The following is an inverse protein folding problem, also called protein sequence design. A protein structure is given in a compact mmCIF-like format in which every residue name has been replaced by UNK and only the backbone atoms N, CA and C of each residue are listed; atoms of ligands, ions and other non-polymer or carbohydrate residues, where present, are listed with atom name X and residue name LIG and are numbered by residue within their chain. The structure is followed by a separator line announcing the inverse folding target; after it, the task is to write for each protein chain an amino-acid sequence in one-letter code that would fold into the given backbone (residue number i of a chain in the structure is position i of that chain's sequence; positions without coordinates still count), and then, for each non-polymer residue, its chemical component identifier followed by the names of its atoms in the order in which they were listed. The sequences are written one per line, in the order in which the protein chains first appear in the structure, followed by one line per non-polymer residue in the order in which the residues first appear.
data_IF_211701419800
#
_entry.id   IF_211701419800
#
_cell.length_a   1.000
_cell.length_b   1.000
_cell.length_c   1.000
_cell.angle_alpha   90.00
_cell.angle_beta   90.00
_cell.angle_gamma   90.00
#
_symmetry.space_group_name_H-M   'P 1'
#
loop_
_entity.id
_entity.type
_entity.pdbx_description
1 polymer ?
#
# COMPACT_ATOMS: atom_id res chain seq x y z
N UNK A 1 9.93 -29.02 1.21
CA UNK A 1 10.51 -27.75 0.68
C UNK A 1 9.60 -26.64 0.56
N UNK A 2 9.98 -25.73 1.13
CA UNK A 2 9.24 -24.43 1.31
C UNK A 2 9.89 -23.47 -0.11
N UNK A 3 8.71 -23.56 -1.41
CA UNK A 3 9.33 -23.04 -2.66
C UNK A 3 9.08 -21.14 -2.14
N UNK A 4 10.05 -20.60 -2.36
CA UNK A 4 9.68 -19.25 -2.16
C UNK A 4 8.88 -18.91 -3.29
N UNK A 5 7.98 -18.14 -2.99
CA UNK A 5 6.53 -17.50 -3.59
C UNK A 5 7.14 -16.06 -4.37
N UNK A 6 6.96 -16.21 -5.92
CA UNK A 6 7.47 -15.56 -6.94
C UNK A 6 7.28 -13.93 -5.73
N UNK A 7 8.38 -12.92 -6.25
CA UNK A 7 8.23 -11.74 -5.53
C UNK A 7 6.76 -10.89 -5.80
N UNK A 8 6.62 -9.51 -5.80
CA UNK A 8 5.26 -9.05 -5.86
C UNK A 8 6.03 -8.00 -6.96
N UNK A 9 5.24 -7.19 -7.78
CA UNK A 9 5.36 -6.85 -9.02
C UNK A 9 4.30 -5.34 -8.49
N UNK A 10 4.94 -4.21 -9.36
CA UNK A 10 4.34 -3.01 -8.91
C UNK A 10 3.01 -2.86 -9.77
N UNK A 11 2.82 -3.26 -10.48
CA UNK A 11 1.39 -3.58 -11.53
C UNK A 11 0.37 -4.53 -10.79
N UNK A 12 1.00 -5.84 -9.92
CA UNK A 12 0.04 -6.03 -8.94
C UNK A 12 -0.27 -5.06 -7.32
N UNK A 13 0.51 -4.16 -7.21
CA UNK A 13 -0.38 -3.30 -6.14
C UNK A 13 -1.15 -2.31 -6.63
N UNK A 14 -1.11 -2.08 -7.49
CA UNK A 14 -2.24 -1.46 -8.53
C UNK A 14 -3.34 -2.02 -8.47
N UNK A 15 -3.57 -3.34 -8.67
CA UNK A 15 -4.56 -4.66 -8.95
C UNK A 15 -5.00 -4.64 -7.25
N UNK A 16 -4.31 -4.75 -6.39
CA UNK A 16 -4.32 -4.96 -4.79
C UNK A 16 -5.29 -4.01 -4.61
N UNK A 17 -4.73 -2.45 -4.71
CA UNK A 17 -5.67 -1.01 -4.89
C UNK A 17 -6.59 -1.46 -5.39
N UNK A 18 -6.62 -1.20 -6.76
CA UNK A 18 -8.26 -1.22 -7.52
C UNK A 18 -8.96 -2.34 -6.71
N UNK A 19 -8.81 -3.22 -6.04
CA UNK A 19 -9.58 -4.65 -5.83
C UNK A 19 -9.96 -3.95 -4.63
N UNK A 20 -9.18 -3.20 -3.58
CA UNK A 20 -9.87 -2.83 -2.60
C UNK A 20 -10.64 -1.59 -2.90
N UNK A 21 -10.49 -0.74 -3.64
CA UNK A 21 -11.58 0.10 -4.04
C UNK A 21 -12.82 -0.26 -4.16
N UNK A 22 -13.09 -1.35 -4.99
CA UNK A 22 -13.75 -1.64 -5.61
C UNK A 22 -14.81 -2.10 -4.81
N UNK A 23 -14.37 -2.89 -3.59
CA UNK A 23 -14.84 -3.54 -2.26
C UNK A 23 -15.57 -2.31 -1.84
N UNK A 24 -14.90 -1.43 -1.07
CA UNK A 24 -14.84 -0.96 -0.46
C UNK A 24 -15.74 0.55 -0.48
N UNK A 25 -16.41 0.43 -1.80
CA UNK A 25 -16.80 1.91 -2.23
C UNK A 25 -18.80 1.00 -2.69
N UNK A 26 -18.24 -0.29 -2.85
CA UNK A 26 -20.17 -0.31 -2.93
C UNK A 26 -20.59 -0.81 -2.09
N UNK A 27 -22.05 0.18 -2.01
CA UNK A 27 -22.92 0.40 -1.11
C UNK A 27 -23.73 -1.00 -0.93
N UNK A 28 -23.38 -1.65 -1.26
CA UNK A 28 -24.22 -3.32 -0.90
C UNK A 28 -23.51 -4.10 -0.46
N UNK A 29 -22.47 -4.22 -0.49
CA UNK A 29 -21.62 -5.22 -0.07
C UNK A 29 -21.15 -4.84 1.56
N UNK A 30 -21.02 -3.58 1.64
CA UNK A 30 -20.30 -2.40 2.85
C UNK A 30 -20.77 -3.19 3.74
N UNK A 31 -22.25 -3.21 3.85
CA UNK A 31 -23.02 -3.18 5.40
C UNK A 31 -22.60 -4.95 5.83
N UNK A 32 -22.09 -5.12 7.13
CA UNK A 32 -22.35 -5.86 7.86
C UNK A 32 -21.19 -7.33 7.29
N UNK A 33 -20.05 -7.19 6.86
CA UNK A 33 -19.31 -7.82 5.79
C UNK A 33 -18.19 -8.26 6.76
N UNK A 34 -17.77 -9.59 7.29
CA UNK A 34 -16.81 -10.06 8.16
C UNK A 34 -15.40 -9.78 7.28
N UNK A 35 -14.46 -9.30 8.02
CA UNK A 35 -12.90 -9.46 8.04
C UNK A 35 -12.41 -10.32 6.57
N UNK A 36 -13.14 -11.51 7.29
CA UNK A 36 -12.35 -13.13 6.24
C UNK A 36 -13.13 -12.41 4.79
N UNK A 37 -14.48 -12.20 4.75
CA UNK A 37 -15.22 -12.57 3.38
C UNK A 37 -14.82 -11.07 2.80
N UNK A 38 -14.18 -10.15 3.86
CA UNK A 38 -13.57 -8.82 2.46
C UNK A 38 -12.64 -9.56 2.00
N UNK A 39 -11.35 -9.90 2.30
CA UNK A 39 -10.21 -10.40 2.23
C UNK A 39 -10.72 -11.74 1.42
N UNK A 40 -11.46 -12.87 1.05
CA UNK A 40 -12.01 -13.50 0.10
C UNK A 40 -12.23 -12.88 -1.14
N UNK A 41 -12.96 -11.80 -1.03
CA UNK A 41 -13.53 -11.24 -2.38
C UNK A 41 -12.61 -10.71 -3.20
N UNK A 42 -12.16 -9.87 -2.48
CA UNK A 42 -10.30 -9.14 -2.77
C UNK A 42 -9.78 -10.62 -3.45
N UNK A 43 -9.53 -11.56 -2.51
CA UNK A 43 -8.88 -12.71 -3.28
C UNK A 43 -9.22 -13.31 -4.65
N UNK A 44 -10.37 -13.25 -4.85
CA UNK A 44 -10.94 -13.45 -6.10
C UNK A 44 -11.01 -12.50 -7.14
N UNK A 45 -11.41 -11.21 -6.93
CA UNK A 45 -11.08 -9.68 -8.03
C UNK A 45 -9.69 -9.74 -8.32
N UNK A 46 -8.81 -9.89 -7.26
CA UNK A 46 -7.37 -9.74 -7.83
C UNK A 46 -7.19 -10.91 -8.56
N UNK A 47 -7.04 -12.04 -8.39
CA UNK A 47 -6.67 -13.43 -8.85
C UNK A 47 -7.37 -13.43 -10.56
N UNK A 48 -8.49 -12.38 -10.99
CA UNK A 48 -9.08 -12.58 -12.35
C UNK A 48 -8.71 -11.43 -12.65
N UNK A 49 -8.33 -10.09 -12.33
CA UNK A 49 -7.91 -8.93 -13.12
C UNK A 49 -6.35 -8.92 -12.87
N UNK A 50 -5.65 -9.33 -11.81
CA UNK A 50 -3.85 -9.59 -12.27
C UNK A 50 -3.65 -10.18 -13.89
N UNK A 51 -2.19 -10.04 -14.41
CA UNK A 51 -1.63 -10.58 -15.32
C UNK A 51 -2.42 -12.53 -15.12
N UNK A 52 -2.70 -12.78 -16.08
CA UNK A 52 -2.50 -14.52 -16.04
C UNK A 52 -1.03 -15.54 -16.22
N UNK A 53 0.09 -14.46 -16.62
CA UNK A 53 1.41 -15.07 -16.63
C UNK A 53 1.59 -15.30 -14.83
N UNK A 54 1.08 -14.53 -14.30
CA UNK A 54 0.99 -14.06 -12.73
C UNK A 54 0.29 -15.32 -11.71
N UNK A 55 1.71 -16.10 -10.67
CA UNK A 55 1.02 -17.01 -9.73
C UNK A 55 -0.54 -16.21 -8.91
N UNK A 56 -0.99 -16.62 -8.85
CA UNK A 56 -2.74 -16.72 -8.25
C UNK A 56 -2.10 -16.37 -6.39
N UNK A 57 -2.36 -15.85 -5.93
CA UNK A 57 -1.74 -15.44 -4.41
C UNK A 57 -3.02 -15.76 -3.81
N UNK A 58 -2.74 -16.30 -1.93
CA UNK A 58 -3.47 -16.51 -1.56
C UNK A 58 -3.65 -15.39 -0.48
N UNK A 59 -5.31 -15.49 0.19
CA UNK A 59 -5.47 -14.27 0.98
C UNK A 59 -4.22 -13.66 2.12
N UNK A 60 -4.20 -14.43 2.77
CA UNK A 60 -2.60 -14.13 3.64
C UNK A 60 -1.98 -13.78 3.04
N UNK A 61 -1.66 -13.69 2.14
CA UNK A 61 -0.11 -13.08 1.18
C UNK A 61 -0.82 -11.47 0.56
N UNK A 62 -1.89 -11.81 0.22
CA UNK A 62 -2.49 -10.12 -0.13
C UNK A 62 -2.72 -9.33 1.18
N UNK A 63 -3.40 -9.67 2.22
CA UNK A 63 -3.16 -9.21 2.94
C UNK A 63 -2.25 -8.49 3.62
N UNK A 64 -0.78 -9.29 3.79
CA UNK A 64 0.36 -8.90 4.27
C UNK A 64 0.45 -8.11 3.39
N UNK A 65 0.67 -7.73 1.41
CA UNK A 65 1.08 -7.17 0.84
C UNK A 65 0.53 -5.94 0.89
N UNK A 66 -1.12 -6.23 1.34
CA UNK A 66 -1.83 -4.78 1.47
C UNK A 66 -1.34 -3.99 2.85
N UNK A 67 -1.18 -4.33 3.76
CA UNK A 67 -0.80 -3.83 5.04
C UNK A 67 0.61 -2.57 4.72
N UNK A 68 1.62 -3.45 3.79
CA UNK A 68 3.34 -2.73 3.68
C UNK A 68 2.66 -1.25 2.60
N UNK A 69 1.83 -1.61 1.74
CA UNK A 69 1.27 -0.80 0.81
C UNK A 69 0.61 0.14 1.34
N UNK A 70 -0.34 0.04 2.15
CA UNK A 70 -1.36 0.91 3.11
C UNK A 70 -0.18 1.66 4.38
N UNK A 71 0.83 1.08 4.85
CA UNK A 71 1.70 1.78 5.88
C UNK A 71 2.83 2.26 4.80
N UNK A 72 3.13 2.43 3.98
CA UNK A 72 3.45 3.20 2.54
C UNK A 72 3.09 4.76 2.60
N UNK A 73 1.98 4.35 2.20
CA UNK A 73 0.86 5.41 2.16
C UNK A 73 0.62 6.66 3.01
N UNK A 74 0.47 5.47 4.16
CA UNK A 74 0.27 6.47 5.49
C UNK A 74 1.46 7.15 5.67
N UNK A 75 2.84 6.54 5.75
CA UNK A 75 4.28 7.46 5.69
C UNK A 75 3.99 8.44 4.60
N UNK A 76 3.44 8.31 2.97
CA UNK A 76 3.40 9.12 2.45
C UNK A 76 2.31 10.35 2.86
N UNK A 77 1.20 10.54 3.42
CA UNK A 77 0.62 11.57 3.70
C UNK A 77 0.61 11.90 4.73
N UNK A 78 1.77 11.31 6.02
CA UNK A 78 2.04 12.02 7.03
C UNK A 78 3.29 13.12 6.61
N UNK A 79 4.24 12.60 5.70
CA UNK A 79 5.23 13.21 4.90
C UNK A 79 4.80 14.78 4.07
N UNK A 80 3.57 14.84 4.03
CA UNK A 80 2.63 15.79 2.90
C UNK A 80 2.08 16.85 3.90
N UNK A 81 1.60 16.45 4.83
CA UNK A 81 1.05 17.08 6.05
C UNK A 81 2.25 17.67 6.98
N UNK A 82 3.45 17.20 7.38
CA UNK A 82 4.51 17.84 7.72
C UNK A 82 4.72 19.36 6.89
N UNK A 83 4.98 18.56 5.78
CA UNK A 83 5.95 20.33 4.87
C UNK A 83 4.80 20.86 4.76
N UNK A 84 2.93 20.80 4.99
CA UNK A 84 1.98 21.42 4.89
C UNK A 84 2.31 22.32 5.70
N UNK A 85 2.47 21.88 7.12
CA UNK A 85 1.93 22.69 8.01
C UNK A 85 3.56 23.58 8.34
N UNK A 86 4.38 23.10 7.90
CA UNK A 86 6.17 24.14 7.79
C UNK A 86 6.28 24.99 6.89
N UNK A 87 4.86 25.10 5.61
CA UNK A 87 5.32 26.16 4.87
C UNK A 87 4.66 27.69 4.99
N UNK A 88 6.02 28.26 5.12
CA UNK A 88 5.77 29.87 5.34
C UNK A 88 5.32 30.16 3.95
N UNK A 89 4.40 31.55 4.13
CA UNK A 89 4.22 31.76 2.74
C UNK A 89 5.16 32.18 1.81
N UNK A 90 4.71 31.19 0.27
CA UNK A 90 5.70 31.40 -1.01
C UNK A 90 6.72 30.53 -1.21
N UNK A 91 6.20 29.34 -1.28
CA UNK A 91 7.32 27.84 -1.77
C UNK A 91 5.95 27.80 -2.54
N UNK A 92 6.96 27.50 -3.97
CA UNK A 92 6.29 26.47 -5.01
C UNK A 92 5.98 25.23 -4.88
N UNK A 93 4.41 24.93 -5.30
CA UNK A 93 4.22 23.76 -5.28
C UNK A 93 5.47 22.47 -5.79
N UNK A 94 6.40 22.68 -6.53
CA UNK A 94 7.51 22.11 -6.96
C UNK A 94 8.84 21.87 -6.28
N UNK A 95 8.79 22.64 -5.19
CA UNK A 95 9.60 22.45 -4.04
C UNK A 95 9.14 22.31 -2.65
N UNK A 96 7.58 22.29 -2.42
CA UNK A 96 6.30 21.20 -1.67
C UNK A 96 6.85 19.70 -2.19
N UNK A 97 6.87 19.36 -3.49
CA UNK A 97 6.61 17.77 -3.65
C UNK A 97 8.29 17.14 -3.34
N UNK A 98 9.38 18.19 -3.62
CA UNK A 98 10.83 17.88 -2.97
C UNK A 98 11.36 17.66 -2.17
N UNK A 99 10.96 18.22 -1.17
CA UNK A 99 10.78 18.46 0.34
C UNK A 99 10.05 17.10 0.67
N UNK A 100 8.80 16.97 0.23
CA UNK A 100 8.03 15.67 0.63
C UNK A 100 8.76 14.40 0.37
N UNK A 101 9.60 14.20 -1.31
CA UNK A 101 9.75 13.28 -1.01
C UNK A 101 11.19 12.95 -0.11
N UNK A 102 12.00 14.04 -0.38
CA UNK A 102 13.47 13.57 0.81
C UNK A 102 12.88 13.84 2.18
N UNK A 103 11.45 14.34 2.83
CA UNK A 103 11.16 13.73 3.69
C UNK A 103 10.69 12.24 4.03
N UNK A 104 10.16 11.61 3.19
CA UNK A 104 9.63 10.21 2.95
C UNK A 104 10.49 9.81 3.16
N UNK A 105 11.27 9.80 1.86
CA UNK A 105 12.78 8.80 1.83
C UNK A 105 13.44 8.75 3.59
N UNK A 106 13.69 9.88 4.13
CA UNK A 106 14.58 9.65 5.09
C UNK A 106 13.57 8.90 5.87
N UNK A 107 12.01 9.28 6.32
CA UNK A 107 11.41 8.36 7.18
C UNK A 107 11.51 6.68 6.83
N UNK A 108 11.51 6.11 5.70
CA UNK A 108 11.72 4.82 5.14
C UNK A 108 12.66 4.64 5.79
N UNK A 109 13.93 5.12 5.52
CA UNK A 109 15.47 4.90 6.00
C UNK A 109 15.68 4.71 7.38
N UNK A 110 14.73 5.04 8.51
CA UNK A 110 14.82 5.20 9.64
C UNK A 110 14.05 4.10 10.28
N UNK A 111 13.82 3.02 9.43
CA UNK A 111 12.71 1.39 9.67
C UNK A 111 14.50 0.79 9.55
N UNK A 112 15.37 1.23 8.79
CA UNK A 112 16.90 -0.11 8.84
C UNK A 112 17.75 0.55 9.33
N UNK A 113 17.91 1.85 10.65
CA UNK A 113 18.90 1.82 11.21
C UNK A 113 18.38 1.57 12.69
N UNK A 114 17.27 1.03 13.10
CA UNK A 114 16.33 0.11 14.35
C UNK A 114 16.45 -1.38 14.19
N UNK A 115 16.78 -2.17 13.68
CA UNK A 115 16.55 -3.15 13.48
C UNK A 115 17.91 -3.95 13.26
N UNK A 116 19.05 -4.19 14.41
CA UNK A 116 20.15 -5.58 15.06
C UNK A 116 21.25 -4.36 15.22
N UNK A 117 20.99 -4.02 16.49
CA UNK A 117 22.27 -4.40 17.36
C UNK A 117 22.46 -5.76 17.67
N UNK A 118 23.71 -6.28 17.67
CA UNK A 118 24.30 -7.50 17.62
C UNK A 118 25.01 -7.34 19.26
#
# INVERSE_FOLDING_TARGET
MSTRTANYRDDEDVVLCQAYMEISQDPITWISQTSDRFWARLTTIFNNSKNPSYVDRGQRFLQCRYRDTEAGVKRLVHSIKHIESQNPSGASEQTILERTKIFYANTDNKKFKNGFQI
#
